data_IF_846874877747
#
_entry.id   IF_846874877747
#
_cell.length_a   1.000
_cell.length_b   1.000
_cell.length_c   1.000
_cell.angle_alpha   90.00
_cell.angle_beta   90.00
_cell.angle_gamma   90.00
#
_symmetry.space_group_name_H-M   'P 1'
#
loop_
_entity.id
_entity.type
_entity.pdbx_description
1 polymer ?
#
# COMPACT_ATOMS: atom_id res chain seq x y z
N UNK A 1 14.77 7.98 -1.41
CA UNK A 1 14.52 6.83 -0.26
C UNK A 1 12.73 6.60 0.16
N UNK A 2 12.73 6.09 0.10
CA UNK A 2 11.05 5.53 0.78
C UNK A 2 11.01 5.73 2.27
N UNK A 3 9.82 7.16 2.28
CA UNK A 3 9.69 6.86 3.92
C UNK A 3 8.44 5.96 4.56
N UNK A 4 8.23 4.94 3.47
CA UNK A 4 7.58 3.79 4.46
C UNK A 4 8.13 2.26 4.27
N UNK A 5 7.60 1.52 5.59
CA UNK A 5 7.68 0.41 5.38
C UNK A 5 6.79 -0.76 5.33
N UNK A 6 6.73 -1.80 4.31
CA UNK A 6 5.72 -2.53 3.95
C UNK A 6 5.99 -4.20 5.12
N UNK A 7 4.85 -3.97 6.12
CA UNK A 7 5.07 -5.42 6.50
C UNK A 7 5.15 -6.58 6.00
N UNK A 8 5.67 -7.75 6.47
CA UNK A 8 5.64 -9.50 6.01
C UNK A 8 4.43 -9.18 5.13
N UNK A 9 3.36 -9.17 5.78
CA UNK A 9 1.72 -9.46 5.22
C UNK A 9 1.61 -8.81 3.74
N UNK A 10 1.81 -7.27 3.70
CA UNK A 10 1.74 -6.33 2.86
C UNK A 10 2.75 -6.50 1.67
N UNK A 11 3.59 -7.41 1.73
CA UNK A 11 4.56 -7.22 1.14
C UNK A 11 4.41 -9.16 -0.04
N UNK A 12 3.56 -9.87 1.00
CA UNK A 12 3.06 -10.87 0.40
C UNK A 12 2.02 -10.49 -0.41
N UNK A 13 1.07 -9.64 0.27
CA UNK A 13 -0.10 -9.43 -0.27
C UNK A 13 0.28 -8.94 -1.96
N UNK A 14 1.54 -8.06 -1.68
CA UNK A 14 1.62 -7.64 -3.64
C UNK A 14 2.01 -8.65 -4.68
N UNK A 15 2.93 -9.61 -3.99
CA UNK A 15 3.43 -10.60 -4.82
C UNK A 15 2.11 -11.37 -5.21
N UNK A 16 1.56 -11.77 -4.31
CA UNK A 16 0.14 -12.55 -4.96
C UNK A 16 -0.96 -11.88 -5.37
N UNK A 17 -0.68 -10.30 -5.66
CA UNK A 17 -1.35 -9.65 -6.47
C UNK A 17 -0.72 -9.57 -7.69
N UNK A 18 0.50 -9.29 -7.87
CA UNK A 18 0.94 -10.06 -8.95
C UNK A 18 1.03 -11.15 -9.78
N UNK A 19 1.40 -11.86 -8.93
CA UNK A 19 1.09 -13.68 -9.60
C UNK A 19 -0.25 -13.79 -10.58
N UNK A 20 -1.45 -12.89 -9.55
CA UNK A 20 -2.63 -13.41 -9.98
C UNK A 20 -3.18 -12.60 -11.43
N UNK A 21 -2.07 -11.04 -11.13
CA UNK A 21 -2.33 -10.03 -12.66
C UNK A 21 -1.70 -10.74 -13.80
N UNK A 22 -0.54 -11.83 -13.46
CA UNK A 22 0.45 -12.29 -14.38
C UNK A 22 -0.66 -13.35 -15.40
N UNK A 23 -1.19 -13.83 -14.57
CA UNK A 23 -2.31 -14.87 -15.25
C UNK A 23 -3.85 -14.88 -15.81
N UNK A 24 -4.06 -13.38 -15.70
CA UNK A 24 -5.38 -12.41 -15.97
C UNK A 24 -4.72 -11.91 -17.10
N UNK A 25 -3.53 -11.25 -16.75
CA UNK A 25 -3.67 -9.75 -17.68
C UNK A 25 -2.09 -9.72 -18.46
N UNK A 26 -1.18 -10.85 -18.06
CA UNK A 26 0.53 -10.77 -18.61
C UNK A 26 1.27 -9.78 -17.36
N UNK A 27 2.14 -10.75 -18.04
CA UNK A 27 3.32 -10.10 -17.01
C UNK A 27 3.20 -8.35 -17.20
N UNK A 28 3.48 -7.60 -18.46
CA UNK A 28 3.18 -6.58 -18.64
C UNK A 28 2.07 -5.72 -18.26
N UNK A 29 1.49 -6.55 -17.42
CA UNK A 29 -0.67 -5.93 -17.17
C UNK A 29 0.13 -6.07 -15.73
N UNK A 30 0.84 -7.14 -14.92
CA UNK A 30 1.16 -7.15 -13.68
C UNK A 30 2.22 -6.21 -12.63
N UNK A 31 2.97 -5.84 -13.91
CA UNK A 31 3.83 -4.77 -13.79
C UNK A 31 3.34 -3.62 -13.77
N UNK A 32 2.48 -2.99 -14.40
CA UNK A 32 2.10 -1.86 -14.66
C UNK A 32 1.02 -1.63 -13.53
N UNK A 33 0.09 -2.61 -13.25
CA UNK A 33 -0.56 -2.78 -12.05
C UNK A 33 0.48 -2.47 -10.86
N UNK A 34 1.48 -3.03 -10.53
CA UNK A 34 2.23 -3.48 -9.66
C UNK A 34 2.87 -1.67 -9.19
N UNK A 35 3.38 -1.43 -9.67
CA UNK A 35 3.79 0.12 -10.09
C UNK A 35 2.86 1.44 -9.66
N UNK A 36 1.69 0.70 -10.11
CA UNK A 36 0.69 1.78 -9.75
C UNK A 36 0.35 1.83 -8.71
N UNK A 37 0.53 0.84 -7.56
CA UNK A 37 -0.07 0.50 -6.36
C UNK A 37 1.57 1.14 -5.66
N UNK A 38 2.35 0.86 -6.28
CA UNK A 38 3.71 1.29 -5.68
C UNK A 38 3.43 3.21 -5.36
N UNK A 39 3.59 3.68 -6.70
CA UNK A 39 3.23 5.04 -6.79
C UNK A 39 2.09 5.71 -5.75
N UNK A 40 0.97 4.57 -5.21
CA UNK A 40 0.23 4.84 -4.62
C UNK A 40 0.75 5.12 -3.22
N UNK A 41 1.49 4.38 -2.70
CA UNK A 41 2.28 4.21 -1.58
C UNK A 41 3.69 4.90 -1.28
N UNK A 42 4.10 5.70 -2.42
CA UNK A 42 5.15 7.11 -2.16
C UNK A 42 4.01 8.34 -2.07
N UNK A 43 2.95 8.60 -2.97
CA UNK A 43 1.78 9.43 -2.07
C UNK A 43 1.47 9.57 -1.20
N UNK A 44 1.03 8.02 -0.14
CA UNK A 44 1.11 8.04 0.98
C UNK A 44 1.77 8.64 2.14
N UNK A 45 3.24 8.29 1.56
CA UNK A 45 4.27 8.50 2.51
C UNK A 45 4.93 10.19 2.37
N UNK A 46 4.56 10.79 1.36
CA UNK A 46 4.67 12.10 1.30
C UNK A 46 3.81 12.73 1.68
N UNK A 47 2.19 12.55 1.77
CA UNK A 47 1.17 13.37 2.79
C UNK A 47 0.42 12.11 2.99
N UNK A 48 0.98 11.69 4.41
CA UNK A 48 0.13 10.36 4.99
C UNK A 48 -1.06 10.82 6.38
N UNK A 49 -1.67 12.15 5.86
CA UNK A 49 -2.66 12.25 6.45
C UNK A 49 -3.74 12.49 5.60
N UNK A 50 -3.62 12.71 4.51
CA UNK A 50 -4.42 12.99 3.07
C UNK A 50 -5.65 11.54 3.09
N UNK A 51 -5.07 10.86 3.34
CA UNK A 51 -6.45 9.40 3.17
C UNK A 51 -7.20 9.44 4.63
N UNK A 52 -8.14 9.13 4.42
CA UNK A 52 -9.17 9.28 5.14
C UNK A 52 -8.69 8.19 6.79
N UNK A 53 -9.00 8.47 7.88
CA UNK A 53 -8.70 7.59 9.40
C UNK A 53 -9.96 6.95 8.86
N UNK A 54 -9.57 5.59 10.14
CA UNK A 54 -10.54 4.18 10.41
C UNK A 54 -11.62 4.63 11.39
N UNK A 55 -12.62 4.38 11.39
CA UNK A 55 -13.46 4.26 12.44
C UNK A 55 -13.12 3.17 13.62
N UNK A 56 -13.73 2.93 14.95
CA UNK A 56 -13.16 1.90 15.91
C UNK A 56 -13.88 0.55 15.83
N UNK A 57 -12.63 -0.11 15.78
CA UNK A 57 -11.51 -0.26 16.55
C UNK A 57 -10.37 -0.44 15.63
N UNK A 58 -10.30 0.26 14.31
CA UNK A 58 -9.26 0.42 13.49
C UNK A 58 -8.57 2.05 13.73
N UNK A 59 -8.85 2.48 14.23
CA UNK A 59 -8.67 3.76 14.33
C UNK A 59 -7.02 4.08 14.28
N UNK A 60 -6.27 3.49 14.29
CA UNK A 60 -4.82 3.69 14.25
C UNK A 60 -4.47 3.72 12.74
N UNK A 61 -5.17 3.15 12.05
CA UNK A 61 -5.19 2.47 10.59
C UNK A 61 -5.84 4.31 9.66
N UNK A 62 -5.21 4.26 8.39
CA UNK A 62 -5.78 4.48 7.53
C UNK A 62 -5.77 3.83 6.45
N UNK A 63 -7.05 4.50 5.56
CA UNK A 63 -6.73 3.76 4.04
C UNK A 63 -6.75 4.46 3.05
N UNK A 64 -6.06 4.09 2.15
CA UNK A 64 -6.04 4.51 0.61
C UNK A 64 -6.36 3.81 -0.61
N UNK A 65 -6.70 3.72 -1.54
CA UNK A 65 -7.55 2.62 -2.38
C UNK A 65 -6.63 3.47 -3.73
N UNK A 66 -6.44 2.16 -4.43
CA UNK A 66 -5.96 1.81 -5.94
C UNK A 66 -6.52 1.00 -6.60
N UNK A 67 -7.32 1.71 -8.03
CA UNK A 67 -8.27 0.16 -7.90
C UNK A 67 -9.57 -0.22 -7.59
N UNK A 68 -8.93 -1.67 -7.91
CA UNK A 68 -9.42 -2.77 -7.00
C UNK A 68 -8.92 -3.04 -5.88
N UNK A 69 -7.86 -2.44 -5.08
CA UNK A 69 -7.31 -2.78 -3.83
C UNK A 69 -7.41 -1.68 -2.38
N UNK A 70 -7.80 -1.70 -1.45
CA UNK A 70 -7.88 -1.24 -0.63
C UNK A 70 -6.27 -1.35 0.23
N UNK A 71 -5.80 -0.16 0.60
CA UNK A 71 -4.39 -0.22 0.78
C UNK A 71 -4.23 0.42 2.71
N UNK A 72 -4.21 -0.38 3.45
CA UNK A 72 -4.14 -0.01 4.34
C UNK A 72 -2.45 0.33 5.42
N UNK A 73 -2.73 1.25 6.39
CA UNK A 73 -1.61 2.20 6.53
C UNK A 73 -1.49 2.61 8.07
N UNK A 74 -0.38 2.88 8.70
CA UNK A 74 0.00 3.44 10.21
C UNK A 74 0.36 4.23 9.95
N UNK A 75 0.79 5.48 10.34
CA UNK A 75 1.82 6.07 10.88
C UNK A 75 2.66 6.31 12.40
N UNK A 76 3.88 5.72 12.11
CA UNK A 76 4.83 5.47 12.93
C UNK A 76 5.71 6.91 12.79
N UNK A 77 5.92 7.60 14.28
CA UNK A 77 7.18 8.28 14.58
C UNK A 77 8.04 7.22 14.93
N UNK A 78 9.16 7.48 14.72
CA UNK A 78 10.11 7.02 14.48
C UNK A 78 10.69 7.91 16.18
N UNK A 79 10.94 7.22 17.10
CA UNK A 79 11.96 7.99 18.28
C UNK A 79 13.05 7.22 18.26
N UNK A 80 13.59 8.53 18.48
CA UNK A 80 15.35 7.46 19.27
C UNK A 80 15.41 8.56 20.24
N UNK A 81 15.88 7.22 21.25
CA UNK A 81 15.54 7.95 22.97
C UNK A 81 17.13 7.91 23.28
#
# INVERSE_FOLDING_TARGET
>A
MANYQLSNAAENDLEDIFFYGMELFGVEGALRYKDGITAQFERMAESPLLYQKLDEPLQQYRQSTYKGHSIYYLIVKKKIF
#
